data_IF_412422961332
#
_entry.id   IF_412422961332
#
_cell.length_a   1.000
_cell.length_b   1.000
_cell.length_c   1.000
_cell.angle_alpha   90.00
_cell.angle_beta   90.00
_cell.angle_gamma   90.00
#
_symmetry.space_group_name_H-M   'P 1'
#
loop_
_entity.id
_entity.type
_entity.pdbx_description
1 polymer ?
#
# COMPACT_ATOMS: atom_id res chain seq x y z
N UNK A 1 -15.63 -13.48 3.36
CA UNK A 1 -15.80 -11.20 2.81
C UNK A 1 -14.08 -11.46 2.50
N UNK A 2 -13.95 -10.97 1.27
CA UNK A 2 -12.58 -10.79 0.73
C UNK A 2 -11.99 -9.85 1.29
N UNK A 3 -10.49 -10.00 1.79
CA UNK A 3 -10.15 -8.89 2.71
C UNK A 3 -9.21 -8.10 1.22
N UNK A 4 -9.97 -6.90 0.62
CA UNK A 4 -9.09 -6.15 -0.64
C UNK A 4 -8.03 -5.57 0.16
N UNK A 5 -6.45 -5.45 -1.06
CA UNK A 5 -5.71 -5.63 -0.61
C UNK A 5 -4.93 -4.31 -1.45
N UNK A 6 -4.63 -3.20 -0.55
CA UNK A 6 -4.28 -2.06 -1.35
C UNK A 6 -2.51 -2.08 -1.22
N UNK A 7 -2.13 -1.27 -2.27
CA UNK A 7 -0.82 -0.83 -2.67
C UNK A 7 -0.72 0.58 -2.74
N UNK A 8 0.12 1.36 -2.27
CA UNK A 8 0.23 2.73 -2.18
C UNK A 8 1.19 2.83 -2.65
N UNK A 9 1.78 3.74 -4.15
CA UNK A 9 2.60 4.07 -4.79
C UNK A 9 2.72 5.43 -4.22
N UNK A 10 3.99 6.04 -3.26
CA UNK A 10 3.62 7.77 -2.79
C UNK A 10 5.60 7.81 -2.82
N UNK A 11 5.81 8.85 -3.18
CA UNK A 11 7.46 9.39 -3.10
C UNK A 11 7.54 10.35 -1.59
N UNK A 12 6.52 11.36 -1.60
CA UNK A 12 6.68 11.85 -0.33
C UNK A 12 5.84 11.01 0.67
N UNK A 13 6.68 11.14 1.89
CA UNK A 13 6.65 10.16 3.16
C UNK A 13 5.43 11.21 4.24
N UNK A 14 5.26 11.88 3.82
CA UNK A 14 4.34 12.40 4.93
C UNK A 14 2.79 12.07 3.98
N UNK A 15 2.35 12.27 3.12
CA UNK A 15 1.03 11.92 2.51
C UNK A 15 1.38 10.07 2.15
N UNK A 16 2.59 9.32 1.49
CA UNK A 16 2.24 8.22 2.25
C UNK A 16 1.87 7.79 3.54
N UNK A 17 2.42 7.84 4.47
CA UNK A 17 1.97 7.94 5.55
C UNK A 17 0.49 8.27 6.05
N UNK A 18 -0.81 9.31 5.87
CA UNK A 18 -1.67 9.60 5.71
C UNK A 18 -2.28 9.16 4.53
N UNK A 19 -1.90 8.34 3.28
CA UNK A 19 -2.83 7.20 2.92
C UNK A 19 -2.85 6.45 3.43
N UNK A 20 -1.64 5.55 4.12
CA UNK A 20 -1.86 4.21 4.56
C UNK A 20 -2.75 4.06 5.87
N UNK A 21 -2.84 4.64 6.49
CA UNK A 21 -3.64 5.16 8.15
C UNK A 21 -5.06 5.47 7.31
N UNK A 22 -5.10 6.45 6.95
CA UNK A 22 -6.84 6.68 5.82
C UNK A 22 -7.22 4.85 5.52
N UNK A 23 -6.86 4.11 4.74
CA UNK A 23 -6.91 2.86 4.06
C UNK A 23 -7.02 2.10 5.41
N UNK A 24 -6.07 1.78 6.16
CA UNK A 24 -6.41 0.72 7.13
C UNK A 24 -7.42 1.21 8.35
N UNK A 25 -7.24 2.31 8.42
CA UNK A 25 -8.98 2.92 9.51
C UNK A 25 -10.16 2.44 8.87
N UNK A 26 -10.26 2.25 6.86
CA UNK A 26 -11.30 1.59 6.15
C UNK A 26 -11.60 0.15 6.50
N UNK A 27 -10.31 -0.26 6.83
CA UNK A 27 -10.50 -1.95 7.71
C UNK A 27 -9.69 -2.65 6.24
N UNK A 28 -9.25 -2.29 5.24
CA UNK A 28 -8.17 -2.36 4.32
C UNK A 28 -6.69 -2.82 4.86
N UNK A 29 -6.44 -3.91 3.89
CA UNK A 29 -4.77 -4.42 4.44
C UNK A 29 -3.87 -3.17 3.77
N UNK A 30 -2.90 -2.91 3.55
CA UNK A 30 -2.06 -1.91 2.86
C UNK A 30 -0.76 -1.84 3.37
N UNK A 31 -0.35 -1.65 2.07
CA UNK A 31 1.64 -2.19 1.67
C UNK A 31 1.73 -0.92 0.93
N UNK A 32 3.39 -0.34 1.68
CA UNK A 32 3.34 1.28 1.06
C UNK A 32 4.74 1.26 0.12
N UNK A 33 4.85 1.64 -0.53
CA UNK A 33 6.33 2.09 -1.51
C UNK A 33 6.03 3.50 -1.77
N UNK A 34 7.68 3.71 -1.76
CA UNK A 34 7.96 5.40 -2.57
C UNK A 34 8.86 5.14 -3.84
N UNK A 35 8.13 3.87 -4.21
CA UNK A 35 8.64 4.05 -5.57
C UNK A 35 8.30 3.08 -6.41
N UNK A 36 7.86 3.55 -8.23
CA UNK A 36 6.90 2.81 -8.78
C UNK A 36 7.96 1.44 -9.18
N UNK A 37 7.20 0.23 -8.31
CA UNK A 37 7.47 -0.99 -8.46
C UNK A 37 7.20 -1.29 -9.85
N UNK A 38 8.19 -1.38 -10.27
CA UNK A 38 8.34 -2.18 -12.21
C UNK A 38 8.67 -3.63 -12.05
N UNK A 39 8.74 -4.29 -10.42
CA UNK A 39 8.39 -5.66 -9.76
C UNK A 39 7.55 -6.10 -9.13
N UNK A 40 6.90 -5.49 -9.05
CA UNK A 40 5.37 -5.80 -8.31
C UNK A 40 5.50 -7.26 -8.15
N UNK A 41 5.82 -8.17 -9.42
CA UNK A 41 5.62 -9.43 -9.52
C UNK A 41 6.00 -10.26 -8.51
N UNK A 42 7.10 -9.95 -7.65
CA UNK A 42 8.14 -10.62 -6.53
C UNK A 42 7.62 -10.88 -5.03
N UNK A 43 6.48 -9.71 -4.66
CA UNK A 43 6.41 -9.40 -3.49
C UNK A 43 5.36 -10.15 -2.93
N UNK A 44 4.03 -9.95 -3.79
CA UNK A 44 2.37 -10.05 -3.54
C UNK A 44 2.79 -12.02 -3.27
N UNK A 45 3.67 -12.81 -3.35
CA UNK A 45 4.00 -14.28 -3.30
C UNK A 45 5.14 -14.69 -1.93
N UNK A 46 4.73 -14.32 -0.98
CA UNK A 46 5.06 -15.83 -0.34
C UNK A 46 4.52 -15.58 0.87
#
# INVERSE_FOLDING_TARGET
>A
MTSHHIVVVEDEPVTQARLQAYFEQEGYRVSVTGMVQVYAKLWISK
#
